data_IF_326912260179
#
_entry.id   IF_326912260179
#
_cell.length_a   1.000
_cell.length_b   1.000
_cell.length_c   1.000
_cell.angle_alpha   90.00
_cell.angle_beta   90.00
_cell.angle_gamma   90.00
#
_symmetry.space_group_name_H-M   'P 1'
#
loop_
_entity.id
_entity.type
_entity.pdbx_description
1 polymer ?
#
# COMPACT_ATOMS: atom_id res chain seq x y z
N UNK A 1 15.67 -18.25 0.83
CA UNK A 1 15.01 -19.20 1.81
C UNK A 1 14.11 -18.48 1.85
N UNK A 2 12.95 -19.58 2.67
CA UNK A 2 11.58 -19.28 3.01
C UNK A 2 11.67 -19.64 4.67
N UNK A 3 11.76 -19.42 5.43
CA UNK A 3 11.50 -19.49 7.02
C UNK A 3 9.76 -20.25 6.97
N UNK A 4 10.05 -20.92 7.67
CA UNK A 4 9.00 -21.75 9.13
C UNK A 4 8.32 -21.66 10.34
N UNK A 5 7.12 -20.60 10.34
CA UNK A 5 7.01 -20.12 11.60
C UNK A 5 5.76 -21.54 11.65
N UNK A 6 5.44 -21.96 12.94
CA UNK A 6 4.48 -22.69 13.69
C UNK A 6 3.32 -21.83 13.99
N UNK A 7 1.83 -22.18 13.81
CA UNK A 7 0.88 -21.05 14.39
C UNK A 7 0.47 -21.84 15.65
N UNK A 8 -0.12 -21.28 16.33
CA UNK A 8 -0.36 -21.68 18.04
C UNK A 8 -1.91 -21.99 18.17
N UNK A 9 -2.24 -22.58 18.94
CA UNK A 9 -3.85 -23.44 19.14
C UNK A 9 -4.75 -22.38 18.66
N UNK A 10 -4.08 -21.12 19.28
CA UNK A 10 -5.82 -19.92 18.98
C UNK A 10 -5.22 -19.39 17.53
N UNK A 11 -4.25 -20.06 16.26
CA UNK A 11 -4.42 -19.63 15.31
C UNK A 11 -3.74 -18.07 14.73
N UNK A 12 -3.01 -17.86 15.93
CA UNK A 12 -1.87 -16.80 15.71
C UNK A 12 -0.43 -17.06 15.14
N UNK A 13 0.02 -16.62 14.44
CA UNK A 13 1.64 -16.75 14.00
C UNK A 13 2.55 -15.56 13.91
N UNK A 14 3.55 -15.67 14.04
CA UNK A 14 4.58 -14.16 14.20
C UNK A 14 5.22 -14.08 13.20
N UNK A 15 5.55 -12.71 12.21
CA UNK A 15 5.85 -12.39 11.46
C UNK A 15 7.45 -12.00 11.73
N UNK A 16 8.64 -13.28 11.60
CA UNK A 16 9.61 -13.05 11.26
C UNK A 16 10.59 -11.47 11.70
N UNK A 17 11.44 -11.37 12.31
CA UNK A 17 12.03 -9.98 12.37
C UNK A 17 12.55 -9.24 10.82
N UNK A 18 13.46 -9.92 10.30
CA UNK A 18 13.90 -9.75 8.61
C UNK A 18 12.95 -9.58 8.35
N UNK A 19 11.84 -10.35 7.85
CA UNK A 19 10.64 -9.90 7.11
C UNK A 19 9.99 -8.53 7.54
N UNK A 20 9.62 -8.42 8.94
CA UNK A 20 9.59 -6.96 9.71
C UNK A 20 10.19 -5.34 9.16
N UNK A 21 11.56 -5.63 9.10
CA UNK A 21 11.79 -5.20 9.17
C UNK A 21 12.36 -4.76 7.30
N UNK A 22 12.45 -5.55 6.47
CA UNK A 22 12.64 -5.65 5.42
C UNK A 22 11.27 -5.12 4.61
N UNK A 23 9.76 -4.83 5.34
CA UNK A 23 8.98 -4.80 4.86
C UNK A 23 8.20 -3.50 5.41
N UNK A 24 8.68 -2.83 6.62
CA UNK A 24 8.46 -2.01 7.27
C UNK A 24 7.28 -2.49 8.07
N UNK A 25 6.98 -3.30 8.74
CA UNK A 25 6.18 -3.69 9.96
C UNK A 25 6.12 -3.46 10.90
N UNK A 26 5.48 -2.83 11.49
CA UNK A 26 5.98 -2.64 12.96
C UNK A 26 4.44 -2.38 13.71
N UNK A 27 4.59 -2.71 15.27
CA UNK A 27 3.15 -2.52 16.22
C UNK A 27 2.26 -1.16 15.70
N UNK A 28 0.96 -2.21 15.44
CA UNK A 28 -0.22 -1.09 14.49
C UNK A 28 -0.40 -0.78 13.44
N UNK A 29 0.66 -1.38 12.92
CA UNK A 29 0.21 -1.61 11.16
C UNK A 29 -0.49 -2.81 11.19
N UNK A 30 -1.95 -2.85 9.94
CA UNK A 30 -2.70 -3.78 9.77
C UNK A 30 -1.82 -4.33 8.49
N UNK A 31 -2.14 -5.80 8.14
CA UNK A 31 -1.94 -6.87 7.53
C UNK A 31 -3.51 -7.22 6.51
N UNK A 32 -3.16 -7.53 5.71
CA UNK A 32 -4.50 -7.85 4.46
C UNK A 32 -4.07 -9.33 4.13
N UNK A 33 -5.18 -10.02 4.24
CA UNK A 33 -4.89 -11.96 3.65
C UNK A 33 -5.63 -11.37 2.04
N UNK A 34 -5.11 -12.05 1.22
CA UNK A 34 -5.46 -12.32 0.10
C UNK A 34 -5.45 -13.77 -0.41
N UNK A 35 -6.17 -14.44 -1.24
CA UNK A 35 -6.10 -15.53 -1.53
C UNK A 35 -5.61 -15.26 -2.87
N UNK A 36 -4.68 -16.58 -3.51
CA UNK A 36 -3.76 -16.54 -4.33
C UNK A 36 -4.08 -17.84 -5.48
N UNK A 37 -4.05 -18.23 -6.49
CA UNK A 37 -3.97 -20.05 -6.68
C UNK A 37 -2.86 -19.92 -6.22
N UNK A 38 -1.87 -20.39 -5.73
CA UNK A 38 -0.61 -20.66 -5.47
C UNK A 38 -0.89 -20.83 -3.33
N UNK A 39 -1.59 -20.12 -3.13
CA UNK A 39 -2.11 -20.34 -1.64
C UNK A 39 -2.52 -19.03 -0.58
N UNK A 40 -1.61 -18.66 0.34
CA UNK A 40 -2.30 -17.28 0.86
C UNK A 40 -1.43 -16.15 1.29
N UNK A 41 -1.74 -14.87 0.28
CA UNK A 41 -0.56 -14.00 0.14
C UNK A 41 -0.51 -13.34 1.73
N UNK A 42 0.37 -12.53 2.31
CA UNK A 42 -0.33 -11.78 3.33
C UNK A 42 0.55 -10.15 2.74
N UNK A 43 -0.41 -8.83 2.75
CA UNK A 43 0.77 -7.79 2.73
C UNK A 43 0.38 -6.60 3.62
N UNK A 44 0.70 -5.98 3.61
CA UNK A 44 0.84 -4.52 4.37
C UNK A 44 -0.36 -3.42 4.21
N UNK A 45 -1.66 -4.04 4.92
CA UNK A 45 -2.52 -3.08 4.25
C UNK A 45 -2.37 -1.38 4.69
N UNK A 46 -2.72 -0.74 3.55
CA UNK A 46 -2.89 0.76 3.56
C UNK A 46 -4.15 1.28 3.82
N UNK A 47 -4.42 1.99 5.05
CA UNK A 47 -5.35 2.42 5.72
C UNK A 47 -5.81 3.37 4.18
N UNK A 48 -6.84 3.14 4.00
CA UNK A 48 -7.56 3.47 2.60
C UNK A 48 -8.44 4.93 2.57
N UNK A 49 -7.89 5.90 4.13
CA UNK A 49 -7.51 7.40 4.18
C UNK A 49 -7.03 7.91 3.49
N UNK A 50 -6.21 7.39 2.44
CA UNK A 50 -5.22 7.45 1.53
C UNK A 50 -5.70 8.32 0.13
N UNK A 51 -6.87 8.73 -0.38
CA UNK A 51 -7.40 9.70 -1.12
C UNK A 51 -6.23 10.35 -1.57
N UNK A 52 -5.56 10.67 -1.14
CA UNK A 52 -3.61 11.50 -0.84
C UNK A 52 -2.60 10.93 -0.78
N UNK A 53 -2.32 9.44 -1.13
CA UNK A 53 -1.43 8.23 -0.72
C UNK A 53 -0.87 7.72 -2.03
N UNK A 54 -0.52 8.95 -3.06
CA UNK A 54 0.41 8.55 -4.36
C UNK A 54 1.91 8.59 -4.24
N UNK A 55 2.04 9.29 -3.02
CA UNK A 55 3.57 9.59 -3.02
C UNK A 55 4.53 8.12 -2.16
N UNK A 56 5.44 7.89 -2.12
CA UNK A 56 6.54 6.88 -1.51
C UNK A 56 6.99 7.74 -0.27
N UNK A 57 6.28 7.04 0.87
CA UNK A 57 7.17 7.69 2.61
C UNK A 57 8.33 8.45 2.35
N UNK A 58 9.37 7.76 1.71
CA UNK A 58 10.63 8.11 1.16
C UNK A 58 10.84 9.63 0.47
N UNK A 59 9.62 10.01 -0.37
CA UNK A 59 9.30 10.66 -1.10
C UNK A 59 10.23 12.76 -0.59
N UNK A 60 11.08 13.32 -0.59
CA UNK A 60 11.31 14.62 -0.45
C UNK A 60 9.96 15.35 -0.20
N UNK A 61 9.26 16.27 0.65
CA UNK A 61 8.82 17.28 0.58
C UNK A 61 8.32 17.89 -0.57
N UNK A 62 9.25 18.99 -1.21
CA UNK A 62 9.17 19.15 -2.69
C UNK A 62 8.86 18.52 -3.71
N UNK A 63 9.23 17.18 -3.89
CA UNK A 63 8.39 16.50 -4.67
C UNK A 63 7.43 15.68 -4.85
N UNK A 64 7.06 15.43 -3.28
CA UNK A 64 5.60 15.40 -2.61
C UNK A 64 4.87 16.44 -3.61
N UNK A 65 5.17 17.52 -3.45
CA UNK A 65 4.38 18.66 -3.83
C UNK A 65 4.18 18.55 -5.46
N UNK A 66 5.26 18.22 -5.85
CA UNK A 66 5.73 18.08 -7.56
C UNK A 66 4.46 17.50 -8.47
N UNK A 67 4.51 16.29 -7.69
CA UNK A 67 3.48 14.91 -7.78
C UNK A 67 2.08 14.99 -7.57
N UNK A 68 1.92 16.24 -6.57
CA UNK A 68 0.37 15.88 -5.99
C UNK A 68 -0.13 17.40 -7.29
N UNK A 69 0.53 18.44 -7.84
CA UNK A 69 0.04 19.17 -8.46
C UNK A 69 -0.15 18.24 -9.75
N UNK A 70 1.03 17.46 -10.60
CA UNK A 70 0.94 16.76 -11.78
C UNK A 70 -0.34 16.37 -11.99
N UNK A 71 -0.97 15.66 -11.21
CA UNK A 71 -1.37 14.38 -10.68
C UNK A 71 -2.88 14.94 -10.78
N UNK A 72 -3.32 16.33 -10.15
CA UNK A 72 -4.34 16.92 -9.91
C UNK A 72 -4.91 17.59 -11.55
N UNK A 73 -3.46 18.03 -12.38
CA UNK A 73 -4.01 18.82 -13.45
C UNK A 73 -4.06 17.68 -14.44
N UNK A 74 -4.07 16.31 -14.43
CA UNK A 74 -4.04 15.27 -15.72
C UNK A 74 -5.18 15.40 -15.15
N UNK A 75 -5.72 14.79 -14.20
CA UNK A 75 -7.20 14.57 -13.57
C UNK A 75 -8.15 15.80 -14.28
N UNK A 76 -7.51 17.02 -14.22
CA UNK A 76 -8.89 18.15 -14.44
C UNK A 76 -8.59 18.29 -16.32
N UNK A 77 -7.93 17.95 -16.31
CA UNK A 77 -7.44 17.59 -18.00
C UNK A 77 -8.20 16.48 -18.57
N UNK A 78 -8.38 15.05 -18.64
CA UNK A 78 -9.31 14.29 -18.96
C UNK A 78 -10.79 14.93 -18.41
N UNK A 79 -11.37 15.80 -17.50
CA UNK A 79 -12.51 16.09 -17.06
C UNK A 79 -13.03 16.88 -18.64
N UNK A 80 -12.17 17.58 -19.40
CA UNK A 80 -12.51 18.81 -19.69
C UNK A 80 -12.96 17.96 -20.81
N UNK A 81 -12.23 16.97 -21.56
CA UNK A 81 -11.76 16.21 -22.90
C UNK A 81 -13.13 15.23 -23.00
N UNK A 82 -13.97 14.97 -22.10
CA UNK A 82 -15.06 13.42 -22.60
C UNK A 82 -16.52 14.18 -22.18
N UNK A 83 -16.41 15.60 -22.44
CA UNK A 83 -18.07 16.36 -22.52
C UNK A 83 -17.91 17.17 -23.83
N UNK A 84 -17.78 16.78 -25.26
CA UNK A 84 -18.24 17.77 -26.13
C UNK A 84 -19.72 18.19 -25.67
N UNK A 85 -19.95 19.76 -25.38
CA UNK A 85 -21.45 20.25 -25.44
C UNK A 85 -21.95 19.56 -26.86
N UNK A 86 -23.30 19.03 -25.90
CA UNK A 86 -24.33 19.10 -26.90
C UNK A 86 -24.77 20.25 -27.30
#
# INVERSE_FOLDING_TARGET
>A
MGETTKVTEKGQTTIPRDLREKYGIGPGDSVEWVETEDGVMLTKAVDGGGRGMLVPDDTDEDTREEIAQELTQRIHDRRTKETPDT
#
